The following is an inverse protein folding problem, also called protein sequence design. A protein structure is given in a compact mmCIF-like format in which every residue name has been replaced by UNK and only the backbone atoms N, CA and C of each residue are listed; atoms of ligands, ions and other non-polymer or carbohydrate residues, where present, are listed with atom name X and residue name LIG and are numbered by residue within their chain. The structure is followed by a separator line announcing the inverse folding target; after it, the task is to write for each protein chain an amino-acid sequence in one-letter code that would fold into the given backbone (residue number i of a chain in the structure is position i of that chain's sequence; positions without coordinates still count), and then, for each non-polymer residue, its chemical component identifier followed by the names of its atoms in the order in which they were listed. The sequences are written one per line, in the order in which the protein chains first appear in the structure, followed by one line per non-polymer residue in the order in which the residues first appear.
data_IF_467866283221
#
_entry.id   IF_467866283221
#
_cell.length_a   1.000
_cell.length_b   1.000
_cell.length_c   1.000
_cell.angle_alpha   90.00
_cell.angle_beta   90.00
_cell.angle_gamma   90.00
#
_symmetry.space_group_name_H-M   'P 1'
#
loop_
_entity.id
_entity.type
_entity.pdbx_description
1 polymer ?
#
# COMPACT_ATOMS: atom_id res chain seq x y z
N UNK A 1 -6.81 -17.08 -2.50
CA UNK A 1 -5.55 -16.72 -3.15
C UNK A 1 -6.14 -15.67 -3.07
N UNK A 2 -5.06 -14.51 -2.27
CA UNK A 2 -4.98 -13.00 -2.04
C UNK A 2 -4.58 -12.09 -3.88
N UNK A 3 -3.28 -12.66 -4.02
CA UNK A 3 -2.51 -12.42 -5.15
C UNK A 3 -2.21 -12.84 -6.14
N UNK A 4 -2.44 -12.52 -7.38
CA UNK A 4 -2.02 -13.72 -8.56
C UNK A 4 -1.53 -12.92 -9.60
N UNK A 5 -0.15 -12.69 -10.11
CA UNK A 5 0.39 -11.70 -10.61
C UNK A 5 1.42 -12.38 -11.47
N UNK A 6 1.43 -11.74 -12.37
CA UNK A 6 2.13 -12.33 -13.58
C UNK A 6 2.58 -10.95 -14.57
N UNK A 7 3.40 -9.99 -14.63
CA UNK A 7 4.02 -9.09 -14.78
C UNK A 7 5.08 -8.83 -16.04
N UNK A 8 5.11 -8.27 -17.06
CA UNK A 8 6.30 -7.57 -17.61
C UNK A 8 6.10 -6.11 -18.14
N UNK A 9 7.46 -5.71 -17.83
CA UNK A 9 7.04 -4.10 -18.62
C UNK A 9 8.25 -3.36 -19.15
N UNK A 10 8.69 -3.43 -19.86
CA UNK A 10 9.85 -2.65 -20.39
C UNK A 10 9.82 -1.12 -19.86
N UNK A 11 10.65 -0.52 -19.01
CA UNK A 11 10.66 0.68 -18.65
C UNK A 11 11.75 1.68 -19.28
N UNK A 12 12.71 1.14 -20.35
CA UNK A 12 13.48 1.82 -21.10
C UNK A 12 14.48 0.58 -22.06
N UNK A 13 15.73 1.42 -22.77
CA UNK A 13 16.44 0.49 -23.73
C UNK A 13 16.55 -1.20 -23.40
N UNK A 14 17.44 -1.07 -22.14
CA UNK A 14 18.11 -2.10 -21.14
C UNK A 14 17.11 -2.55 -20.21
N UNK A 15 16.15 -1.94 -19.48
CA UNK A 15 15.50 -2.02 -18.38
C UNK A 15 14.60 -2.95 -18.25
N UNK A 16 13.85 -3.94 -17.92
CA UNK A 16 12.59 -4.80 -18.08
C UNK A 16 12.46 -4.83 -16.68
N UNK A 17 11.02 -5.02 -16.19
CA UNK A 17 10.55 -5.52 -14.83
C UNK A 17 9.72 -6.35 -15.12
N UNK A 18 10.26 -8.33 -14.74
CA UNK A 18 9.58 -8.85 -14.68
C UNK A 18 9.00 -9.08 -13.52
N UNK A 19 7.89 -10.02 -12.96
CA UNK A 19 7.77 -10.57 -11.98
C UNK A 19 6.62 -11.66 -12.09
N UNK A 20 6.55 -12.71 -11.14
CA UNK A 20 5.90 -13.78 -10.74
C UNK A 20 5.50 -14.17 -9.50
N UNK A 21 4.40 -14.47 -9.17
CA UNK A 21 4.04 -14.26 -8.20
C UNK A 21 2.53 -15.08 -7.32
N UNK A 22 2.47 -15.75 -7.24
CA UNK A 22 0.74 -16.32 -6.19
C UNK A 22 0.83 -16.17 -4.72
N UNK A 23 -0.14 -15.96 -3.96
CA UNK A 23 0.12 -15.72 -2.06
C UNK A 23 -1.46 -15.81 -1.88
N UNK A 24 -1.55 -16.13 -0.57
CA UNK A 24 -2.60 -16.12 0.16
C UNK A 24 -2.87 -15.09 1.03
N UNK A 25 -3.60 -15.20 1.99
CA UNK A 25 -3.74 -14.35 3.23
C UNK A 25 -2.59 -13.61 3.72
N UNK A 26 -3.14 -12.37 3.97
CA UNK A 26 -1.55 -11.80 4.70
C UNK A 26 -1.40 -11.30 4.00
N UNK A 27 0.19 -10.44 4.59
CA UNK A 27 1.16 -10.07 3.77
C UNK A 27 1.80 -10.52 2.97
N UNK A 28 1.82 -10.05 1.99
CA UNK A 28 2.87 -10.33 0.62
C UNK A 28 4.24 -9.03 0.59
N UNK A 29 5.17 -9.59 0.75
CA UNK A 29 6.61 -9.13 0.42
C UNK A 29 7.32 -9.40 -0.85
N UNK A 30 7.13 -7.98 -1.57
CA UNK A 30 8.33 -7.68 -2.48
C UNK A 30 9.56 -7.33 -1.80
N UNK A 31 10.45 -8.29 -2.11
CA UNK A 31 11.60 -8.17 -1.33
C UNK A 31 13.19 -7.91 -2.03
N UNK A 32 14.21 -7.14 -1.99
CA UNK A 32 15.04 -6.82 -3.52
C UNK A 32 15.71 -5.31 -3.02
N UNK A 33 17.14 -4.93 -3.59
CA UNK A 33 17.76 -3.80 -3.64
C UNK A 33 16.91 -2.93 -4.04
N UNK A 34 17.47 -2.03 -4.08
CA UNK A 34 16.86 -0.36 -4.66
C UNK A 34 17.01 -0.48 -6.21
N UNK A 35 15.92 0.08 -6.85
CA UNK A 35 15.83 0.31 -8.02
C UNK A 35 15.76 -1.18 -9.50
N UNK A 36 15.05 -2.67 -8.46
CA UNK A 36 15.17 -3.76 -9.02
C UNK A 36 13.38 -3.52 -9.84
N UNK A 37 12.69 -2.63 -9.54
CA UNK A 37 11.41 -2.17 -10.24
C UNK A 37 10.16 -2.75 -9.74
N UNK A 38 10.21 -2.68 -7.76
CA UNK A 38 9.71 -3.22 -6.86
C UNK A 38 8.53 -2.06 -6.62
N UNK A 39 8.59 -1.36 -6.44
CA UNK A 39 7.50 0.08 -6.73
C UNK A 39 7.11 0.24 -8.15
N UNK A 40 8.04 -0.04 -9.29
CA UNK A 40 7.23 -0.45 -10.43
C UNK A 40 5.96 -1.46 -10.71
N UNK A 41 6.44 -2.47 -9.66
CA UNK A 41 5.39 -3.23 -9.63
C UNK A 41 3.95 -3.16 -9.00
N UNK A 42 4.02 -2.58 -7.97
CA UNK A 42 2.96 -2.01 -7.41
C UNK A 42 2.26 -0.52 -7.86
N UNK A 43 3.61 -0.01 -8.71
CA UNK A 43 2.33 0.67 -9.45
C UNK A 43 1.81 0.63 -10.92
N UNK A 44 1.60 -0.93 -11.68
CA UNK A 44 1.53 -1.76 -12.38
C UNK A 44 -0.13 -2.39 -11.81
N UNK A 45 0.08 -2.94 -10.49
CA UNK A 45 -0.68 -3.54 -9.38
C UNK A 45 -1.90 -2.68 -9.18
N UNK A 46 -1.75 -1.43 -8.64
CA UNK A 46 -2.73 -0.08 -8.95
C UNK A 46 -2.94 0.40 -10.07
N UNK A 47 -2.50 -0.28 -11.31
CA UNK A 47 -3.31 0.33 -12.49
C UNK A 47 -2.46 1.88 -13.09
N UNK A 48 -1.81 2.37 -12.17
CA UNK A 48 -0.88 3.39 -12.25
C UNK A 48 -0.10 3.72 -13.90
N UNK A 49 0.62 2.54 -13.57
CA UNK A 49 1.37 2.01 -15.14
C UNK A 49 0.86 1.06 -15.69
N UNK A 50 0.66 1.01 -17.06
CA UNK A 50 0.13 -0.65 -17.54
C UNK A 50 0.82 -1.32 -17.81
N UNK A 51 0.92 -2.58 -17.45
CA UNK A 51 1.61 -3.74 -18.12
C UNK A 51 2.02 -3.79 -19.12
N UNK A 52 3.08 -4.18 -19.90
CA UNK A 52 3.28 -4.45 -21.55
C UNK A 52 2.28 -6.07 -22.13
N UNK A 53 2.26 -7.14 -20.66
CA UNK A 53 1.66 -8.57 -20.93
C UNK A 53 1.78 -8.76 -19.27
N UNK A 54 0.74 -10.14 -19.49
CA UNK A 54 0.42 -10.93 -18.40
C UNK A 54 -0.59 -10.51 -17.85
N UNK A 55 -0.42 -10.55 -16.26
CA UNK A 55 -1.71 -10.88 -15.55
C UNK A 55 -1.83 -9.77 -14.02
N UNK A 56 -2.94 -9.30 -13.58
CA UNK A 56 -3.55 -9.39 -12.36
C UNK A 56 -4.75 -9.78 -11.66
N UNK A 57 -4.39 -10.76 -10.67
CA UNK A 57 -5.67 -10.70 -10.10
C UNK A 57 -5.68 -10.60 -8.17
N UNK A 58 -6.79 -9.95 -8.46
CA UNK A 58 -6.87 -9.79 -6.69
C UNK A 58 -8.32 -10.59 -6.18
N UNK A 59 -8.03 -11.98 -4.79
CA UNK A 59 -9.44 -12.14 -4.81
C UNK A 59 -10.17 -12.56 -5.86
N UNK A 60 -9.25 -12.97 -7.12
CA UNK A 60 -10.44 -14.31 -7.54
C UNK A 60 -10.40 -13.23 -8.75
N UNK A 61 -11.08 -11.70 -9.04
CA UNK A 61 -10.79 -11.01 -9.81
C UNK A 61 -9.85 -10.31 -10.59
N UNK A 62 -10.06 -10.21 -11.94
CA UNK A 62 -9.30 -10.07 -12.80
C UNK A 62 -9.12 -8.18 -12.88
N UNK A 63 -8.03 -7.87 -12.71
CA UNK A 63 -7.93 -6.39 -12.55
C UNK A 63 -7.26 -6.13 -14.25
N UNK A 64 -6.03 -6.87 -14.37
CA UNK A 64 -5.62 -6.86 -15.92
C UNK A 64 -5.50 -8.49 -16.29
N UNK A 65 -5.32 -8.20 -17.48
CA UNK A 65 -5.07 -9.82 -18.15
C UNK A 65 -5.63 -9.43 -19.79
N UNK A 66 -5.93 -10.73 -20.63
CA UNK A 66 -6.49 -10.30 -21.97
C UNK A 66 -7.48 -9.80 -21.99
N UNK A 67 -7.90 -8.82 -22.73
CA UNK A 67 -9.08 -8.23 -22.73
C UNK A 67 -9.53 -7.10 -21.91
N UNK A 68 -8.70 -7.43 -20.04
CA UNK A 68 -9.22 -6.69 -19.33
C UNK A 68 -8.06 -5.95 -18.92
N UNK A 69 -8.21 -3.95 -18.66
CA UNK A 69 -7.60 -3.88 -18.36
C UNK A 69 -8.36 -2.32 -17.03
N UNK A 70 -8.57 -3.06 -16.07
CA UNK A 70 -9.58 -1.89 -15.16
C UNK A 70 -8.48 -0.66 -14.99
N UNK A 71 -9.23 0.64 -14.87
CA UNK A 71 -8.04 1.75 -14.32
C UNK A 71 -8.24 1.95 -12.63
N UNK A 72 -7.27 2.88 -12.58
CA UNK A 72 -6.93 3.02 -11.28
C UNK A 72 -7.41 3.43 -10.18
N UNK A 73 -8.57 3.92 -10.30
CA UNK A 73 -10.01 4.59 -9.82
C UNK A 73 -10.81 3.62 -9.75
N UNK A 74 -11.20 2.43 -10.21
CA UNK A 74 -11.59 1.36 -10.02
C UNK A 74 -10.95 0.13 -9.73
N UNK A 75 -9.84 0.00 -9.24
CA UNK A 75 -9.08 -1.26 -8.46
C UNK A 75 -9.11 -1.15 -6.77
N UNK A 76 -9.80 -0.23 -6.60
CA UNK A 76 -10.22 -0.08 -5.20
C UNK A 76 -8.72 -0.61 -4.42
N UNK A 77 -7.86 -0.32 -4.85
CA UNK A 77 -6.34 -0.49 -3.84
C UNK A 77 -6.29 1.11 -3.16
N UNK A 78 -5.91 0.46 -1.52
CA UNK A 78 -5.43 1.55 -1.00
C UNK A 78 -3.77 1.60 -1.48
N UNK A 79 -3.52 2.98 -1.22
CA UNK A 79 -1.91 2.85 -1.82
C UNK A 79 -1.10 3.71 -0.92
N UNK A 80 -0.50 3.29 0.12
CA UNK A 80 1.21 4.48 0.82
C UNK A 80 1.62 4.64 0.21
N UNK A 81 2.20 5.57 -0.16
CA UNK A 81 3.47 6.06 -0.72
C UNK A 81 4.80 6.21 0.60
N UNK A 82 6.07 5.90 0.27
CA UNK A 82 7.38 6.43 0.85
C UNK A 82 6.83 7.71 1.50
N UNK A 83 6.82 8.59 0.82
CA UNK A 83 6.70 9.96 1.73
C UNK A 83 5.52 10.27 2.07
N UNK A 84 4.48 9.80 2.79
CA UNK A 84 2.83 9.86 2.81
C UNK A 84 2.33 10.60 1.97
N UNK A 85 2.55 11.07 1.24
CA UNK A 85 2.25 12.23 0.05
C UNK A 85 0.81 12.92 0.47
N UNK A 86 1.21 13.34 1.81
CA UNK A 86 0.04 13.85 2.53
C UNK A 86 -0.59 15.61 1.57
N UNK A 87 -1.90 15.41 1.25
CA UNK A 87 -2.14 17.50 0.72
C UNK A 87 -1.94 18.37 1.48
N UNK A 88 -1.05 18.97 0.87
CA UNK A 88 -0.29 20.33 2.09
C UNK A 88 -1.21 21.63 2.57
N UNK A 89 -2.44 21.26 1.73
CA UNK A 89 -3.75 22.54 1.35
C UNK A 89 -5.34 21.84 2.55
N UNK A 90 -5.21 20.22 2.44
CA UNK A 90 -5.61 20.00 3.51
C UNK A 90 -5.12 19.60 5.01
N UNK A 91 -5.96 20.07 6.43
CA UNK A 91 -5.70 19.09 7.41
C UNK A 91 -5.62 17.92 7.33
N UNK A 92 -5.68 17.29 8.51
CA UNK A 92 -5.71 16.01 8.92
C UNK A 92 -6.83 15.06 8.34
N UNK A 93 -8.12 15.72 9.20
CA UNK A 93 -9.43 15.55 9.08
C UNK A 93 -9.92 15.21 7.22
N UNK A 94 -8.99 16.29 6.18
CA UNK A 94 -9.47 16.72 4.99
C UNK A 94 -8.90 15.79 4.40
N UNK A 95 -7.56 15.42 4.32
CA UNK A 95 -6.90 14.10 3.63
C UNK A 95 -7.42 12.90 4.25
N UNK A 96 -7.87 12.54 5.25
CA UNK A 96 -8.21 11.27 5.57
C UNK A 96 -9.92 10.81 4.33
N UNK A 97 -10.43 11.85 4.79
CA UNK A 97 -11.47 12.61 4.34
C UNK A 97 -11.49 11.83 2.89
N UNK A 98 -10.35 12.49 1.89
CA UNK A 98 -10.57 12.84 0.97
C UNK A 98 -10.77 11.19 -0.16
N UNK A 99 -10.47 10.29 0.24
CA UNK A 99 -10.90 8.90 -0.43
C UNK A 99 -12.09 8.02 0.18
N UNK A 100 -12.81 9.13 1.51
CA UNK A 100 -14.02 8.43 2.40
C UNK A 100 -15.45 8.65 0.64
N UNK A 101 -15.10 9.14 0.05
CA UNK A 101 -16.71 8.96 -0.76
C UNK A 101 -16.89 7.53 -1.51
N UNK A 102 -16.03 7.08 -1.06
CA UNK A 102 -16.54 5.41 -1.85
C UNK A 102 -16.74 4.92 -0.70
N UNK A 103 -17.85 4.43 -0.36
CA UNK A 103 -18.33 3.66 0.50
C UNK A 103 -17.47 2.02 0.95
N UNK A 104 -17.07 2.26 2.09
CA UNK A 104 -15.59 1.27 2.51
C UNK A 104 -16.24 0.03 2.59
N UNK A 105 -15.28 -0.44 2.36
CA UNK A 105 -15.43 -1.71 2.52
C UNK A 105 -14.54 -1.89 4.08
N UNK A 106 -14.20 -1.28 4.57
CA UNK A 106 -13.67 -1.55 6.09
C UNK A 106 -14.85 -1.07 7.32
N UNK A 107 -15.94 -0.61 6.91
CA UNK A 107 -17.01 -0.47 7.61
C UNK A 107 -16.85 0.47 8.80
N UNK A 108 -15.64 0.92 8.69
CA UNK A 108 -14.90 2.10 9.62
C UNK A 108 -15.35 3.15 9.76
N UNK A 109 -15.74 4.06 10.36
CA UNK A 109 -15.97 5.63 10.33
C UNK A 109 -14.39 6.17 10.46
N UNK A 110 -14.71 8.00 10.00
CA UNK A 110 -13.63 8.47 10.62
C UNK A 110 -12.95 8.48 11.85
N UNK A 111 -13.83 9.15 13.01
CA UNK A 111 -13.60 8.85 14.29
C UNK A 111 -12.81 7.14 14.71
N UNK A 112 -13.38 6.06 14.08
CA UNK A 112 -12.63 4.54 14.35
C UNK A 112 -11.77 4.67 14.14
N UNK A 113 -11.42 4.92 12.67
CA UNK A 113 -10.09 5.13 11.41
C UNK A 113 -8.91 5.82 12.72
N UNK A 114 -9.06 6.99 12.63
CA UNK A 114 -8.35 8.16 13.81
C UNK A 114 -7.75 7.26 15.50
N UNK A 115 -8.92 6.61 15.94
CA UNK A 115 -8.71 5.81 17.42
C UNK A 115 -7.66 4.59 16.71
N UNK A 116 -8.63 3.77 16.21
CA UNK A 116 -7.53 2.88 15.69
C UNK A 116 -6.03 3.13 15.13
N UNK A 117 -5.67 4.55 14.56
CA UNK A 117 -4.61 4.79 14.38
C UNK A 117 -3.46 6.15 15.45
N UNK A 118 -4.67 6.20 16.12
CA UNK A 118 -3.80 6.56 17.46
C UNK A 118 -3.82 8.10 17.07
N UNK A 119 -4.65 8.52 15.95
CA UNK A 119 -4.28 9.93 15.40
C UNK A 119 -5.45 10.86 15.22
N UNK A 120 -6.76 11.05 16.41
CA UNK A 120 -7.79 11.24 16.70
C UNK A 120 -7.43 13.02 16.98
N UNK A 121 -6.55 13.12 18.44
CA UNK A 121 -5.75 14.80 18.55
C UNK A 121 -4.80 15.31 17.44
N UNK A 122 -4.72 14.64 16.23
CA UNK A 122 -3.99 15.11 14.87
C UNK A 122 -4.89 16.34 13.98
N UNK A 123 -6.12 15.79 13.92
CA UNK A 123 -7.17 16.03 13.19
C UNK A 123 -7.09 17.46 12.58
N UNK A 124 -6.91 18.52 13.40
CA UNK A 124 -6.97 19.66 12.62
C UNK A 124 -5.84 19.97 12.86
N UNK A 125 -4.65 19.49 12.91
CA UNK A 125 -3.54 19.53 12.63
C UNK A 125 -3.27 19.97 10.69
N UNK A 126 -1.99 20.50 10.60
CA UNK A 126 -1.65 20.36 9.28
C UNK A 126 -0.56 19.53 8.69
N UNK A 127 -0.38 19.44 7.85
CA UNK A 127 0.83 18.08 7.55
C UNK A 127 2.30 18.61 7.67
N UNK A 128 1.99 19.86 7.46
CA UNK A 128 3.75 20.74 7.59
C UNK A 128 4.00 20.59 9.09
N UNK A 129 3.08 20.30 10.49
CA UNK A 129 3.41 20.24 11.67
C UNK A 129 3.47 18.78 12.08
N UNK A 130 3.34 17.58 11.47
CA UNK A 130 3.45 15.86 11.65
C UNK A 130 4.62 15.40 11.88
N UNK A 131 4.98 14.90 12.61
CA UNK A 131 6.28 13.97 12.45
C UNK A 131 6.31 13.29 11.36
N UNK A 132 7.44 12.58 10.95
CA UNK A 132 7.16 11.44 9.71
C UNK A 132 6.27 10.18 10.44
N UNK A 133 5.97 9.88 11.34
CA UNK A 133 5.27 8.72 11.45
C UNK A 133 4.17 8.89 11.98
N UNK A 134 3.45 10.17 12.46
CA UNK A 134 2.21 10.93 12.57
C UNK A 134 2.10 11.13 11.09
N UNK A 135 2.65 11.50 9.78
CA UNK A 135 2.19 11.69 8.77
C UNK A 135 2.13 10.34 7.95
N UNK A 136 2.92 9.25 8.23
CA UNK A 136 2.98 7.76 7.94
C UNK A 136 1.44 7.38 8.20
N UNK A 137 1.01 7.65 9.89
CA UNK A 137 -0.02 7.08 10.14
C UNK A 137 -1.63 7.62 9.59
N UNK A 138 -1.42 8.43 9.19
CA UNK A 138 -1.92 9.85 8.38
C UNK A 138 -2.68 8.91 6.99
N UNK A 139 -1.26 8.83 6.29
CA UNK A 139 -1.21 8.32 5.02
C UNK A 139 -2.33 6.80 4.93
N UNK A 140 -1.81 6.11 6.03
CA UNK A 140 -2.51 4.80 5.84
C UNK A 140 -3.73 4.84 6.12
N UNK A 141 -4.57 5.78 7.05
CA UNK A 141 -5.46 6.12 7.64
C UNK A 141 -6.70 6.79 6.03
N UNK A 142 -5.73 7.11 5.55
CA UNK A 142 -6.59 7.99 4.03
C UNK A 142 -6.51 6.98 2.82
N UNK A 143 -5.73 6.28 3.16
CA UNK A 143 -5.74 4.65 2.25
C UNK A 143 -7.10 3.63 2.84
N UNK A 144 -6.84 3.32 4.23
CA UNK A 144 -8.15 2.71 4.93
C UNK A 144 -9.69 3.47 4.28
N UNK A 145 -9.95 4.45 4.31
CA UNK A 145 -11.01 5.19 4.71
C UNK A 145 -11.09 5.34 3.06
N UNK A 146 -10.85 5.59 2.32
CA UNK A 146 -10.97 4.84 0.91
C UNK A 146 -12.10 3.95 0.64
N UNK A 147 -12.18 2.72 1.36
CA UNK A 147 -12.96 1.78 1.29
C UNK A 147 -11.86 0.43 0.61
N UNK A 148 -10.77 0.44 0.85
CA UNK A 148 -9.85 -0.53 -0.34
C UNK A 148 -10.42 -1.97 -0.45
N UNK A 149 -10.41 -2.90 -1.30
CA UNK A 149 -10.05 -4.55 -0.83
C UNK A 149 -8.59 -4.94 -0.62
N UNK A 150 -7.42 -3.89 -1.34
CA UNK A 150 -6.19 -4.62 -0.72
C UNK A 150 -5.41 -3.17 -0.66
N UNK A 151 -4.23 -3.36 0.16
CA UNK A 151 -3.75 -2.08 0.29
C UNK A 151 -2.28 -2.21 0.08
N UNK A 152 -1.49 -1.37 -0.82
CA UNK A 152 -0.14 -1.51 -1.58
C UNK A 152 0.77 -0.46 -1.07
N UNK A 153 1.73 -0.89 0.04
CA UNK A 153 2.69 -0.52 0.68
C UNK A 153 4.13 -0.13 0.26
N UNK A 154 4.41 1.00 -0.11
CA UNK A 154 5.58 1.26 -0.79
C UNK A 154 6.71 1.96 -0.23
N UNK A 155 8.01 0.88 0.48
CA UNK A 155 8.94 1.32 1.57
C UNK A 155 7.84 2.55 2.74
N UNK A 156 7.42 2.17 3.03
CA UNK A 156 6.55 3.12 3.96
C UNK A 156 7.33 3.58 5.27
N UNK A 157 8.40 2.96 5.88
CA UNK A 157 8.95 2.71 7.21
C UNK A 157 10.22 3.52 6.38
N UNK A 158 10.60 3.99 5.03
CA UNK A 158 12.26 4.48 4.67
C UNK A 158 12.55 5.52 5.60
N UNK A 159 11.92 6.43 5.84
CA UNK A 159 12.27 7.87 5.91
C UNK A 159 12.15 7.96 7.50
N UNK A 160 11.77 6.80 8.32
CA UNK A 160 11.47 6.67 9.87
C UNK A 160 12.72 6.45 10.61
N UNK A 161 12.89 6.96 12.31
CA UNK A 161 13.75 6.42 13.02
C UNK A 161 13.39 5.20 13.81
N UNK A 162 14.68 4.40 14.30
CA UNK A 162 14.22 3.29 14.62
C UNK A 162 13.19 2.81 15.54
N UNK A 163 12.85 3.99 16.49
CA UNK A 163 11.71 3.97 17.47
C UNK A 163 10.34 4.12 16.26
N UNK A 164 10.19 5.04 15.44
CA UNK A 164 9.00 5.38 15.08
C UNK A 164 9.00 4.34 13.91
N UNK A 165 9.79 3.53 13.58
CA UNK A 165 9.37 2.08 12.62
C UNK A 165 8.71 1.06 13.35
N UNK A 166 9.48 1.11 14.80
CA UNK A 166 8.72 0.04 15.37
C UNK A 166 7.51 0.18 15.82
N UNK A 167 7.10 1.25 15.73
CA UNK A 167 5.27 2.21 16.08
C UNK A 167 4.67 1.61 14.88
N UNK A 168 5.31 2.01 13.66
CA UNK A 168 4.15 1.70 12.31
C UNK A 168 4.32 0.32 12.01
N UNK A 169 5.02 -0.49 12.03
CA UNK A 169 5.12 -1.75 12.06
C UNK A 169 3.99 -2.62 12.59
N UNK A 170 4.12 -2.80 14.03
CA UNK A 170 2.84 -3.46 15.20
C UNK A 170 1.67 -2.46 15.02
N UNK A 171 1.83 -1.39 13.98
CA UNK A 171 0.13 -0.72 13.63
C UNK A 171 0.08 -1.62 12.13
N UNK A 172 1.04 -1.81 11.26
CA UNK A 172 1.22 -3.01 10.12
C UNK A 172 0.34 -4.00 10.06
N UNK A 173 1.13 -4.32 11.54
CA UNK A 173 0.77 -5.91 12.27
C UNK A 173 -0.70 -5.72 12.16
N UNK A 174 -1.44 -5.16 12.98
CA UNK A 174 -2.74 -4.85 13.50
C UNK A 174 -3.94 -4.49 11.96
N UNK A 175 -3.36 -3.46 10.97
CA UNK A 175 -3.98 -3.70 9.81
C UNK A 175 -4.45 -4.99 9.66
N UNK A 176 -2.92 -5.78 9.21
CA UNK A 176 -3.32 -7.07 9.19
C UNK A 176 -4.41 -8.08 9.84
N UNK A 177 -3.58 -8.01 10.57
CA UNK A 177 -4.40 -9.19 11.49
C UNK A 177 -6.05 -8.52 12.09
N UNK A 178 -6.50 -8.10 12.13
CA UNK A 178 -7.43 -6.75 12.66
C UNK A 178 -8.60 -6.80 11.31
N UNK A 179 -7.47 -6.25 10.53
CA UNK A 179 -8.60 -6.00 9.09
C UNK A 179 -8.89 -6.40 8.06
N UNK A 180 -8.10 -7.86 7.75
CA UNK A 180 -8.10 -9.12 7.39
C UNK A 180 -8.00 -8.76 5.70
N UNK A 181 -7.02 -7.66 5.44
CA UNK A 181 -7.25 -7.17 4.11
C UNK A 181 -5.58 -7.79 3.92
N UNK A 182 -5.95 -7.75 2.05
CA UNK A 182 -4.44 -8.53 1.49
C UNK A 182 -3.63 -7.53 1.30
N UNK A 183 -2.75 -7.29 1.55
CA UNK A 183 -1.51 -6.41 1.76
C UNK A 183 -0.24 -6.77 0.65
N UNK A 184 0.12 -5.41 -0.14
CA UNK A 184 1.66 -5.90 -1.13
C UNK A 184 2.69 -4.82 -0.66
N UNK A 185 3.26 -5.14 0.26
CA UNK A 185 4.48 -4.77 1.23
C UNK A 185 6.17 -4.57 -0.22
N UNK A 186 6.74 -3.19 -0.32
CA UNK A 186 7.83 -3.25 -0.68
C UNK A 186 8.45 -3.01 0.45
N UNK A 187 9.84 -3.90 0.44
CA UNK A 187 10.79 -3.00 1.31
C UNK A 187 12.17 -4.01 0.88
N UNK A 188 13.72 -3.25 1.31
CA UNK A 188 14.68 -3.66 1.05
C UNK A 188 15.10 -4.16 2.69
N UNK A 189 14.25 -3.86 3.77
CA UNK A 189 14.81 -4.01 5.23
C UNK A 189 13.92 -5.85 5.42
N UNK A 190 15.35 -6.58 5.32
CA UNK A 190 15.09 -7.81 5.81
C UNK A 190 14.02 -8.18 6.83
N UNK A 191 14.80 -7.41 8.14
CA UNK A 191 13.93 -7.22 9.58
C UNK A 191 12.61 -7.11 9.00
N UNK A 192 12.41 -5.84 8.68
CA UNK A 192 11.18 -5.48 8.45
C UNK A 192 10.11 -6.97 7.49
N UNK A 193 10.79 -7.83 7.09
CA UNK A 193 10.04 -8.56 5.92
C UNK A 193 10.09 -9.80 6.59
N UNK A 194 10.72 -10.15 7.55
CA UNK A 194 11.09 -11.25 8.52
C UNK A 194 9.80 -11.03 9.41
N UNK A 195 9.18 -10.02 10.11
CA UNK A 195 8.86 -9.43 11.29
C UNK A 195 6.95 -9.66 10.11
N UNK A 196 6.73 -8.76 9.34
CA UNK A 196 5.09 -8.52 8.77
C UNK A 196 4.94 -9.43 7.45
N UNK A 197 6.08 -10.33 6.75
CA UNK A 197 5.13 -11.05 5.59
C UNK A 197 5.33 -12.67 5.91
N UNK A 198 3.86 -12.61 5.66
CA UNK A 198 3.59 -14.13 5.56
C UNK A 198 4.20 -15.23 4.38
N UNK A 199 3.99 -13.90 3.56
CA UNK A 199 5.02 -14.67 1.87
C UNK A 199 6.07 -13.25 1.22
N UNK A 200 7.35 -14.33 1.00
CA UNK A 200 8.16 -13.46 0.34
C UNK A 200 8.30 -13.46 -1.28
N UNK A 201 8.46 -12.50 -1.79
CA UNK A 201 8.72 -12.65 -3.11
C UNK A 201 10.10 -11.79 -3.70
N UNK A 202 11.00 -12.64 -3.66
CA UNK A 202 12.34 -11.95 -3.92
C UNK A 202 12.85 -11.43 -5.55
N UNK A 203 13.27 -10.27 -5.52
CA UNK A 203 13.38 -9.31 -7.06
C UNK A 203 14.57 -9.42 -7.28
N UNK A 204 15.79 -9.58 -8.11
CA UNK A 204 16.70 -9.52 -8.37
C UNK A 204 17.60 -9.51 -10.07
#
# INVERSE_FOLDING_TARGET
MSFDVDLRRRMGPDTEVAVRFSSGAGLTALFGPSGVGKSSVLAMVAGLIRPDAGHVRIGGETLFGEGVNVPADRRAAGYVFQDARLFPHYRVRGNLLYGARRAGVVGMGLDEIADFLGIAHLLDRWPRTLSGGEAQRVAIGRALLSGPRFLLMDEPLASLDVARRQEIMALIERVRDELGLPILYVSHDRGEVDRLAAHVVEMG
#
